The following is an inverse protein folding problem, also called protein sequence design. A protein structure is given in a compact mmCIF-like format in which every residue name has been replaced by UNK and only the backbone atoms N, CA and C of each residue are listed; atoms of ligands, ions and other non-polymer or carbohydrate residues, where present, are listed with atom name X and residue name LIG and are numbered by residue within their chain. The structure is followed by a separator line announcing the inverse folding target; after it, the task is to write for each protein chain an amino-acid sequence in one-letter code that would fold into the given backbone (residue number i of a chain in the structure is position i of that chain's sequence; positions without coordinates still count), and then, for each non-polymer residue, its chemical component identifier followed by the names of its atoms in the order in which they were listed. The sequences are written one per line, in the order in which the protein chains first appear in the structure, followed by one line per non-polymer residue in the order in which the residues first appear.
data_IF_982816883818
#
_entry.id   IF_982816883818
#
_cell.length_a   1.000
_cell.length_b   1.000
_cell.length_c   1.000
_cell.angle_alpha   90.00
_cell.angle_beta   90.00
_cell.angle_gamma   90.00
#
_symmetry.space_group_name_H-M   'P 1'
#
loop_
_entity.id
_entity.type
_entity.pdbx_description
1 polymer ?
#
# COMPACT_ATOMS: atom_id res chain seq x y z
N UNK A 1 -28.13 21.67 -15.96
CA UNK A 1 -27.39 20.64 -15.29
C UNK A 1 -26.10 20.13 -16.43
N UNK A 2 -24.78 20.49 -15.89
CA UNK A 2 -23.86 20.07 -17.10
C UNK A 2 -22.97 19.17 -16.53
N UNK A 3 -22.79 18.04 -17.01
CA UNK A 3 -22.13 16.67 -16.06
C UNK A 3 -20.79 16.92 -16.62
N UNK A 4 -19.72 17.63 -16.44
CA UNK A 4 -18.58 17.88 -17.70
C UNK A 4 -17.63 16.51 -17.56
N UNK A 5 -17.42 15.78 -17.82
CA UNK A 5 -16.51 14.62 -17.71
C UNK A 5 -15.24 14.93 -18.49
N UNK A 6 -15.00 15.75 -17.61
CA UNK A 6 -13.52 15.87 -17.74
C UNK A 6 -12.54 14.45 -17.40
N UNK A 7 -12.65 13.43 -18.47
CA UNK A 7 -11.58 12.67 -18.63
C UNK A 7 -10.19 13.39 -19.35
N UNK A 8 -9.44 13.51 -18.49
CA UNK A 8 -8.08 14.40 -19.33
C UNK A 8 -7.35 13.38 -19.45
N UNK A 9 -7.06 12.91 -20.53
CA UNK A 9 -6.19 12.18 -21.08
C UNK A 9 -5.08 11.59 -20.70
N UNK A 10 -4.80 10.42 -20.57
CA UNK A 10 -3.60 9.73 -20.03
C UNK A 10 -2.76 10.19 -21.18
N UNK A 11 -1.25 10.61 -20.29
CA UNK A 11 -0.05 11.05 -21.37
C UNK A 11 0.12 9.75 -22.33
N UNK A 12 0.72 10.49 -23.16
CA UNK A 12 1.07 9.60 -24.40
C UNK A 12 2.72 9.66 -24.04
N UNK A 13 2.42 8.00 -22.96
CA UNK A 13 3.75 7.71 -22.36
C UNK A 13 3.81 6.70 -21.75
N UNK A 14 4.30 5.18 -22.12
CA UNK A 14 3.95 4.05 -21.57
C UNK A 14 3.11 3.51 -21.30
N UNK A 15 2.18 2.49 -21.24
CA UNK A 15 1.06 1.98 -21.16
C UNK A 15 1.30 0.47 -20.11
N UNK A 16 2.98 0.82 -19.47
CA UNK A 16 3.39 -0.21 -19.13
C UNK A 16 4.46 0.51 -17.84
N UNK A 17 4.64 -0.56 -16.70
CA UNK A 17 6.14 -0.36 -16.35
C UNK A 17 6.89 -1.59 -15.73
N UNK A 18 8.06 -1.18 -15.22
CA UNK A 18 8.46 -2.40 -14.73
C UNK A 18 8.21 -2.31 -13.18
N UNK A 19 7.59 -3.63 -12.23
CA UNK A 19 7.85 -3.25 -10.92
C UNK A 19 8.31 -4.88 -10.24
N UNK A 20 8.43 -4.62 -8.96
CA UNK A 20 9.39 -5.95 -8.57
C UNK A 20 7.80 -6.31 -7.54
N UNK A 21 7.15 -7.52 -7.95
CA UNK A 21 6.23 -8.53 -7.66
C UNK A 21 6.14 -9.43 -6.65
N UNK A 22 5.50 -10.04 -6.12
CA UNK A 22 5.09 -11.21 -5.19
C UNK A 22 3.58 -11.49 -5.39
N UNK A 23 3.92 -12.65 -5.52
CA UNK A 23 2.62 -13.33 -5.94
C UNK A 23 1.60 -13.94 -5.11
N UNK A 24 2.41 -14.33 -3.93
CA UNK A 24 2.10 -15.35 -2.63
C UNK A 24 3.14 -15.01 -1.36
N UNK A 25 2.65 -14.99 -0.15
CA UNK A 25 3.03 -14.94 0.95
C UNK A 25 4.62 -15.81 1.08
N UNK A 26 5.53 -15.19 0.97
CA UNK A 26 7.03 -16.41 1.58
C UNK A 26 7.49 -16.49 -0.26
N UNK A 27 6.87 -15.88 -1.26
CA UNK A 27 7.71 -16.02 -2.78
C UNK A 27 8.82 -15.01 -3.15
N UNK A 28 9.84 -15.58 -3.36
CA UNK A 28 10.88 -14.80 -3.62
C UNK A 28 10.27 -13.42 -4.85
N UNK A 29 10.55 -12.19 -4.65
CA UNK A 29 10.70 -11.18 -5.64
C UNK A 29 10.96 -10.99 -6.99
N UNK A 30 10.15 -11.10 -7.91
CA UNK A 30 10.18 -11.24 -9.70
C UNK A 30 10.21 -9.69 -10.03
N UNK A 31 10.85 -9.10 -10.81
CA UNK A 31 10.67 -8.10 -11.68
C UNK A 31 10.00 -8.31 -12.50
N UNK A 32 8.46 -7.93 -12.86
CA UNK A 32 7.47 -7.69 -14.08
C UNK A 32 7.39 -7.04 -14.68
N UNK A 33 7.00 -6.79 -15.84
CA UNK A 33 6.23 -5.88 -16.46
C UNK A 33 4.66 -5.45 -16.19
N UNK A 34 4.27 -4.74 -15.83
CA UNK A 34 2.87 -4.53 -15.19
C UNK A 34 2.08 -3.35 -16.07
N UNK A 35 0.81 -2.83 -16.39
CA UNK A 35 0.05 -1.73 -16.50
C UNK A 35 0.19 -0.55 -15.52
N UNK A 36 0.62 0.31 -16.19
CA UNK A 36 0.80 1.57 -15.81
C UNK A 36 -0.27 1.71 -14.87
N UNK A 37 -0.25 2.56 -13.42
CA UNK A 37 -1.60 2.63 -12.30
C UNK A 37 -2.45 4.03 -12.81
N UNK A 38 -3.53 3.96 -12.72
CA UNK A 38 -4.31 5.46 -13.02
C UNK A 38 -4.94 5.61 -11.88
N UNK A 39 -5.04 6.70 -11.88
CA UNK A 39 -5.87 7.88 -10.75
C UNK A 39 -7.47 7.10 -11.00
N UNK A 40 -7.87 6.90 -10.02
CA UNK A 40 -9.30 5.91 -9.33
C UNK A 40 -9.85 7.10 -8.92
N UNK A 41 -9.00 7.76 -7.90
CA UNK A 41 -9.91 8.92 -6.82
C UNK A 41 -9.14 10.34 -6.24
N UNK A 42 -9.83 11.28 -6.27
CA UNK A 42 -9.39 12.99 -6.52
C UNK A 42 -8.27 12.92 -6.03
N UNK A 43 -8.53 12.28 -4.60
CA UNK A 43 -6.84 12.63 -3.96
C UNK A 43 -5.77 11.62 -3.56
N UNK A 44 -5.65 11.35 -5.34
CA UNK A 44 -4.52 10.62 -5.21
C UNK A 44 -3.40 11.13 -6.36
N UNK A 45 -2.21 10.67 -6.29
CA UNK A 45 -1.02 11.32 -7.33
C UNK A 45 -0.15 10.50 -7.97
N UNK A 46 -0.01 10.55 -9.01
CA UNK A 46 0.90 9.27 -9.77
C UNK A 46 2.51 10.19 -9.72
N UNK A 47 3.53 9.20 -9.24
CA UNK A 47 4.82 9.54 -9.30
C UNK A 47 5.33 8.44 -9.99
N UNK A 48 6.46 9.31 -10.77
CA UNK A 48 7.73 8.46 -11.67
C UNK A 48 8.64 8.31 -10.97
N UNK A 49 9.08 7.04 -9.93
CA UNK A 49 9.79 7.00 -8.92
C UNK A 49 11.90 7.06 -9.82
N UNK A 50 12.43 7.36 -9.40
CA UNK A 50 13.65 7.79 -9.37
C UNK A 50 14.65 6.93 -9.21
N UNK A 51 14.36 6.67 -7.69
CA UNK A 51 14.64 6.14 -6.39
C UNK A 51 13.78 5.53 -5.55
N UNK A 52 14.16 4.40 -5.05
CA UNK A 52 13.15 3.94 -3.67
C UNK A 52 14.59 3.64 -2.77
N UNK A 53 13.97 3.37 -1.52
CA UNK A 53 15.13 2.15 -0.54
C UNK A 53 14.47 1.12 -0.45
N UNK A 54 15.18 0.08 -0.01
CA UNK A 54 14.89 -0.93 0.86
C UNK A 54 14.90 -1.54 1.99
N UNK A 55 13.83 -1.44 3.24
CA UNK A 55 13.65 -1.34 4.33
C UNK A 55 13.59 -2.77 4.82
N UNK A 56 13.77 -3.04 6.20
CA UNK A 56 13.62 -4.27 6.85
C UNK A 56 12.11 -4.71 7.19
N UNK A 57 11.29 -3.50 7.04
CA UNK A 57 9.89 -3.54 6.34
C UNK A 57 9.26 -4.32 5.77
N UNK A 58 9.85 -4.35 3.94
CA UNK A 58 9.99 -5.13 2.94
C UNK A 58 9.88 -6.32 2.92
N UNK A 59 10.95 -6.46 3.33
CA UNK A 59 11.25 -8.09 3.70
C UNK A 59 10.56 -8.72 4.29
N UNK A 60 9.83 -8.52 5.50
CA UNK A 60 8.53 -9.01 6.24
C UNK A 60 6.79 -8.77 5.96
N UNK A 61 6.98 -7.95 5.24
CA UNK A 61 5.62 -7.97 4.28
C UNK A 61 5.94 -9.24 3.02
N UNK A 62 6.66 -9.10 2.21
CA UNK A 62 6.76 -10.60 1.08
C UNK A 62 6.40 -11.81 2.18
N UNK A 63 6.83 -11.98 3.21
CA UNK A 63 7.08 -13.35 3.98
C UNK A 63 5.09 -12.99 4.38
N UNK A 64 4.84 -11.75 4.02
CA UNK A 64 3.02 -11.99 4.54
C UNK A 64 2.53 -10.88 5.78
N UNK A 65 3.95 -10.52 6.47
CA UNK A 65 3.11 -9.23 7.75
C UNK A 65 2.23 -8.39 7.00
N UNK A 66 1.23 -8.27 8.01
CA UNK A 66 -0.14 -7.76 7.99
C UNK A 66 -0.87 -8.07 6.74
N UNK A 67 -0.59 -9.33 6.55
CA UNK A 67 -1.58 -9.46 5.61
C UNK A 67 -2.93 -9.71 5.91
N UNK A 68 -3.29 -10.33 7.16
CA UNK A 68 -4.82 -9.87 7.36
C UNK A 68 -5.31 -8.79 7.98
N UNK A 69 -4.66 -7.91 8.27
CA UNK A 69 -4.84 -6.98 8.90
C UNK A 69 -5.30 -5.61 7.74
N UNK A 70 -4.26 -5.73 6.88
CA UNK A 70 -4.50 -4.72 5.40
C UNK A 70 -5.05 -4.98 4.46
N UNK A 71 -5.00 -6.78 4.35
CA UNK A 71 -6.21 -7.52 3.61
C UNK A 71 -8.03 -6.68 3.74
N UNK A 72 -8.16 -6.81 5.62
CA UNK A 72 -9.15 -6.56 5.62
C UNK A 72 -9.51 -4.90 4.98
N UNK A 73 -8.77 -4.14 5.75
CA UNK A 73 -8.64 -2.79 5.15
C UNK A 73 -8.47 -2.45 4.01
N UNK A 74 -7.97 -3.34 2.73
CA UNK A 74 -8.48 -3.13 1.68
C UNK A 74 -9.84 -3.87 1.05
N UNK A 75 -10.50 -4.83 1.60
CA UNK A 75 -11.75 -5.12 1.33
C UNK A 75 -12.79 -4.25 1.89
N UNK A 76 -12.02 -3.75 3.18
CA UNK A 76 -13.50 -2.48 3.14
C UNK A 76 -13.42 -1.69 2.77
N UNK A 77 -12.14 -0.98 2.14
CA UNK A 77 -12.14 0.13 1.46
C UNK A 77 -12.05 0.58 0.00
N UNK A 78 -12.29 -0.71 -0.32
CA UNK A 78 -12.95 -1.73 -1.60
C UNK A 78 -14.04 -1.98 -2.19
N UNK A 79 -15.19 -2.39 -1.05
CA UNK A 79 -16.20 -2.84 -0.74
C UNK A 79 -16.06 -3.63 -1.47
N UNK A 80 -14.95 -5.54 -1.17
CA UNK A 80 -14.55 -5.95 -2.22
C UNK A 80 -14.37 -7.37 -1.28
N UNK A 81 -15.25 -8.07 -0.98
CA UNK A 81 -14.43 -9.51 0.57
C UNK A 81 -13.92 -10.19 -0.86
N UNK A 82 -13.12 -10.43 -1.93
CA UNK A 82 -12.26 -10.87 -2.56
C UNK A 82 -10.58 -10.08 -2.83
N UNK A 83 -11.11 -8.91 -2.12
CA UNK A 83 -9.70 -8.33 -2.76
C UNK A 83 -8.40 -9.07 -1.70
N UNK A 84 -7.37 -9.27 -2.63
CA UNK A 84 -6.27 -9.72 -2.11
C UNK A 84 -5.66 -8.80 -1.66
N UNK A 85 -4.69 -8.44 -1.05
CA UNK A 85 -3.27 -8.21 -0.63
C UNK A 85 -2.38 -8.44 -1.59
N UNK A 86 -2.42 -9.43 -2.47
CA UNK A 86 -1.46 -9.95 -3.74
C UNK A 86 -2.01 -10.22 -5.16
N UNK A 87 -1.80 -9.65 -6.21
CA UNK A 87 0.15 -9.01 -6.01
C UNK A 87 0.59 -7.90 -5.21
N UNK A 88 1.35 -8.13 -5.22
CA UNK A 88 2.19 -7.00 -4.04
C UNK A 88 3.19 -6.46 -4.51
N UNK A 89 2.90 -5.20 -4.66
CA UNK A 89 4.43 -4.31 -5.49
C UNK A 89 5.38 -4.01 -4.05
N UNK A 90 6.21 -4.13 -4.09
CA UNK A 90 7.25 -3.57 -2.81
C UNK A 90 7.55 -2.28 -2.75
N UNK A 91 8.02 -2.17 -1.61
CA UNK A 91 8.56 -0.54 -1.57
C UNK A 91 7.66 0.48 -1.30
N UNK A 92 7.99 0.76 0.30
CA UNK A 92 6.96 1.71 1.36
C UNK A 92 7.99 3.58 0.35
N UNK A 93 9.03 3.43 0.64
CA UNK A 93 9.56 4.83 0.57
C UNK A 93 10.06 5.47 -1.00
N UNK A 94 10.06 6.37 -1.37
CA UNK A 94 10.63 6.83 -3.12
C UNK A 94 10.89 8.06 -3.11
N UNK A 95 11.84 8.43 -4.03
CA UNK A 95 11.90 9.70 -4.25
C UNK A 95 11.30 10.00 -6.42
N UNK A 96 10.91 10.88 -6.63
CA UNK A 96 10.74 11.41 -7.90
C UNK A 96 10.07 12.14 -8.16
N UNK A 97 9.22 12.04 -9.70
CA UNK A 97 9.07 13.07 -10.08
C UNK A 97 6.87 13.25 -10.20
N UNK A 98 6.38 14.30 -10.13
CA UNK A 98 4.68 13.92 -9.86
C UNK A 98 4.43 13.89 -11.40
N UNK A 99 3.73 12.94 -11.86
CA UNK A 99 3.37 12.57 -13.07
C UNK A 99 1.65 13.18 -13.07
N UNK A 100 1.13 12.95 -12.68
CA UNK A 100 -0.25 12.88 -12.78
C UNK A 100 -0.80 13.17 -11.16
N UNK A 101 -2.03 14.03 -10.89
CA UNK A 101 -2.75 14.54 -9.72
C UNK A 101 -4.45 14.37 -9.80
N UNK A 102 -4.82 13.59 -8.95
CA UNK A 102 -6.27 13.75 -9.11
C UNK A 102 -7.21 15.80 -8.56
N UNK A 103 -7.87 15.07 -9.36
CA UNK A 103 -8.52 17.01 -9.21
C UNK A 103 -8.55 17.26 -7.10
N UNK A 104 -8.89 16.50 -6.60
CA UNK A 104 -8.74 17.22 -5.18
C UNK A 104 -7.45 17.64 -4.35
N UNK A 105 -6.16 16.72 -5.48
CA UNK A 105 -5.22 17.27 -4.79
C UNK A 105 -5.38 18.99 -4.68
N UNK A 106 -4.51 19.48 -3.60
CA UNK A 106 -4.27 20.90 -3.64
C UNK A 106 -2.14 20.78 -3.32
N UNK A 107 -1.92 22.04 -3.62
CA UNK A 107 -0.47 21.85 -3.09
C UNK A 107 0.62 21.02 -4.28
N UNK A 108 0.55 20.80 -5.07
CA UNK A 108 1.55 19.59 -5.95
C UNK A 108 0.67 19.70 -6.88
N UNK A 109 1.81 19.53 -8.09
CA UNK A 109 1.28 19.99 -9.90
C UNK A 109 2.37 18.65 -10.63
N UNK A 110 1.93 18.09 -11.47
CA UNK A 110 2.79 17.69 -12.49
C UNK A 110 4.34 18.30 -13.03
N UNK A 111 5.12 17.62 -12.89
CA UNK A 111 6.57 18.35 -13.06
C UNK A 111 7.07 18.38 -11.20
N UNK A 112 6.69 18.27 -10.19
CA UNK A 112 7.00 19.02 -8.92
C UNK A 112 8.08 17.62 -8.72
N UNK A 113 9.28 17.53 -7.97
CA UNK A 113 10.52 16.77 -7.49
C UNK A 113 9.81 16.83 -6.16
N UNK A 114 10.03 15.36 -5.73
CA UNK A 114 9.19 14.90 -4.23
C UNK A 114 10.21 13.43 -3.55
N UNK A 115 10.00 13.68 -2.19
CA UNK A 115 10.87 12.62 -1.72
C UNK A 115 9.83 12.07 -0.33
N UNK A 116 9.19 11.48 0.05
CA UNK A 116 8.73 10.37 1.05
C UNK A 116 8.46 9.32 1.44
N UNK A 117 7.82 9.23 2.54
CA UNK A 117 7.11 8.05 2.91
C UNK A 117 5.49 7.78 2.50
N UNK A 118 5.35 6.71 1.63
CA UNK A 118 3.94 7.76 0.71
C UNK A 118 3.10 6.20 1.88
N UNK A 119 1.61 6.94 2.61
CA UNK A 119 0.57 6.32 2.90
C UNK A 119 -0.27 5.31 2.54
N UNK A 120 -0.49 5.80 1.33
CA UNK A 120 -0.77 4.29 0.02
C UNK A 120 0.13 3.93 -0.24
N UNK A 121 1.70 4.07 -0.23
CA UNK A 121 2.28 2.58 0.09
C UNK A 121 1.84 2.03 1.42
N UNK A 122 1.41 1.17 1.38
CA UNK A 122 0.96 1.00 3.11
C UNK A 122 1.92 0.55 3.85
N UNK A 123 1.68 2.08 4.67
CA UNK A 123 2.94 1.71 5.67
C UNK A 123 2.01 2.15 7.58
N UNK A 124 1.32 1.37 7.79
CA UNK A 124 1.15 1.64 9.58
C UNK A 124 2.47 0.74 10.28
N UNK A 125 3.34 1.64 10.44
CA UNK A 125 4.26 1.56 11.48
C UNK A 125 3.60 1.47 12.96
N UNK A 126 3.37 -0.03 13.24
CA UNK A 126 3.52 -0.28 14.33
C UNK A 126 4.27 -2.14 14.48
N UNK A 127 5.05 -1.83 15.15
CA UNK A 127 5.72 -3.51 14.64
C UNK A 127 4.89 -3.89 16.14
N UNK A 128 3.30 -3.81 16.08
CA UNK A 128 2.45 -4.16 16.74
C UNK A 128 2.70 -5.66 17.51
N UNK A 129 2.78 -6.18 18.27
CA UNK A 129 2.11 -7.93 18.93
C UNK A 129 0.78 -7.85 18.13
N UNK A 130 0.27 -7.58 18.34
CA UNK A 130 -1.01 -7.33 17.36
C UNK A 130 -1.29 -7.74 15.75
N UNK A 131 -0.61 -6.74 14.59
CA UNK A 131 -0.44 -8.00 13.76
C UNK A 131 0.63 -8.83 13.41
N UNK A 132 1.32 -9.07 14.54
CA UNK A 132 2.17 -10.45 13.85
C UNK A 132 1.16 -11.37 14.63
N UNK A 133 0.01 -11.08 16.02
CA UNK A 133 -0.68 -12.11 16.56
C UNK A 133 -1.84 -12.39 15.54
N UNK A 134 -2.45 -11.40 14.58
CA UNK A 134 -3.54 -11.52 13.59
C UNK A 134 -3.05 -12.37 12.66
N UNK A 135 -1.50 -12.09 12.11
CA UNK A 135 -1.47 -13.18 10.98
C UNK A 135 -0.70 -14.44 11.39
N UNK A 136 -0.98 -14.73 12.69
CA UNK A 136 -0.68 -15.99 13.23
C UNK A 136 -2.02 -16.63 13.81
N UNK A 137 -3.11 -15.83 14.19
CA UNK A 137 -4.16 -16.54 14.28
C UNK A 137 -5.74 -16.53 13.93
N UNK A 138 -5.39 -15.64 12.66
CA UNK A 138 -6.43 -14.64 12.26
C UNK A 138 -7.14 -13.64 12.91
N UNK A 139 -7.68 -12.34 11.99
CA UNK A 139 -8.17 -11.23 12.46
C UNK A 139 -8.76 -11.51 14.13
N UNK A 140 -9.45 -11.96 14.26
CA UNK A 140 -10.32 -12.13 15.52
C UNK A 140 -9.49 -12.29 16.36
N UNK A 141 -9.03 -13.79 16.66
CA UNK A 141 -8.06 -14.33 17.68
C UNK A 141 -7.21 -13.65 17.59
N UNK A 142 -6.22 -13.01 17.28
CA UNK A 142 -5.01 -12.63 16.92
C UNK A 142 -5.34 -11.03 17.85
N UNK A 143 -6.43 -10.37 17.77
CA UNK A 143 -6.87 -9.12 18.50
C UNK A 143 -7.20 -9.68 19.79
N UNK A 144 -7.74 -10.87 20.43
CA UNK A 144 -8.17 -11.29 21.71
C UNK A 144 -6.73 -11.77 22.17
N UNK A 145 -6.21 -12.23 21.40
CA UNK A 145 -4.33 -12.84 21.94
C UNK A 145 -4.06 -11.33 22.18
N UNK A 146 -3.98 -10.52 21.95
CA UNK A 146 -3.62 -9.26 22.03
C UNK A 146 -3.88 -8.84 23.08
N UNK A 147 -5.32 -8.33 23.42
CA UNK A 147 -6.03 -8.05 24.10
C UNK A 147 -5.89 -8.76 25.86
N UNK A 148 -5.24 -9.81 25.73
CA UNK A 148 -4.99 -10.94 27.03
C UNK A 148 -3.99 -10.12 27.33
N UNK A 149 -2.74 -10.32 26.38
CA UNK A 149 -1.49 -10.08 26.75
C UNK A 149 -1.24 -8.74 27.43
N UNK A 150 -1.97 -7.71 26.97
CA UNK A 150 -1.98 -6.31 27.35
C UNK A 150 -2.22 -6.40 28.46
N UNK A 151 -4.06 -6.92 29.26
CA UNK A 151 -4.89 -6.97 29.75
C UNK A 151 -3.43 -7.39 31.30
N UNK A 152 -3.04 -8.81 30.88
CA UNK A 152 -2.28 -9.89 32.01
C UNK A 152 -1.03 -8.82 32.27
N UNK A 153 -0.43 -8.00 31.55
CA UNK A 153 0.93 -6.99 31.71
C UNK A 153 0.33 -6.16 32.29
N UNK A 154 -0.94 -5.71 32.65
CA UNK A 154 -1.51 -4.67 33.17
C UNK A 154 -1.63 -5.01 34.73
N UNK A 155 -1.71 -6.50 35.04
CA UNK A 155 -1.54 -6.71 36.55
C UNK A 155 -0.46 -7.37 36.81
N UNK A 156 0.55 -7.06 36.42
CA UNK A 156 2.23 -7.66 36.90
C UNK A 156 2.76 -6.09 37.68
N UNK A 157 1.80 -5.45 38.62
CA UNK A 157 2.03 -4.50 39.30
C UNK A 157 2.80 -5.10 40.42
#
# INVERSE_FOLDING_TARGET
MHFTRICRLASKGASQMRAWQVQSPGESLQLKTVSMPMLTKPNQVLIKVKAASVNPVDTVMVKGYGREILGVWKKVAECDSKASRFPLIAGRDCSGVVEAIGGGVKGLRPGDEIMGVWRNSVHVSVVSPMMRDTDRYGFLLGLASTAAKHFSRSYEV
#
